data_IF_977612586838
#
_entry.id   IF_977612586838
#
_cell.length_a   1.000
_cell.length_b   1.000
_cell.length_c   1.000
_cell.angle_alpha   90.00
_cell.angle_beta   90.00
_cell.angle_gamma   90.00
#
_symmetry.space_group_name_H-M   'P 1'
#
loop_
_entity.id
_entity.type
_entity.pdbx_description
1 polymer ?
#
# COMPACT_ATOMS: atom_id res chain seq x y z
N UNK A 1 10.14 -0.76 26.21
CA UNK A 1 11.40 -1.56 25.83
C UNK A 1 11.28 -1.95 24.42
N UNK A 2 12.24 -1.85 23.80
CA UNK A 2 12.37 -2.47 22.52
C UNK A 2 13.14 -3.74 22.23
N UNK A 3 12.25 -4.77 21.19
CA UNK A 3 12.62 -6.02 21.10
C UNK A 3 12.63 -6.26 19.32
N UNK A 4 13.23 -6.90 18.50
CA UNK A 4 13.37 -7.40 17.76
C UNK A 4 12.85 -8.90 17.49
N UNK A 5 12.06 -9.45 16.16
CA UNK A 5 11.65 -10.74 16.37
C UNK A 5 12.36 -10.85 14.57
N UNK A 6 13.17 -12.09 14.49
CA UNK A 6 13.64 -12.37 13.35
C UNK A 6 12.51 -13.40 12.50
N UNK A 7 12.02 -12.84 11.51
CA UNK A 7 11.02 -13.49 11.06
C UNK A 7 11.62 -14.08 9.61
N UNK A 8 13.04 -14.36 9.48
CA UNK A 8 13.91 -14.92 8.12
C UNK A 8 13.62 -16.34 8.12
N UNK A 9 13.18 -17.26 9.17
CA UNK A 9 13.51 -18.43 8.94
C UNK A 9 11.92 -19.17 8.26
N UNK A 10 10.97 -18.44 7.34
CA UNK A 10 10.63 -19.25 6.10
C UNK A 10 10.84 -19.24 5.21
N UNK A 11 11.16 -20.37 4.76
CA UNK A 11 11.86 -20.69 3.25
C UNK A 11 11.23 -19.87 2.29
N UNK A 12 12.30 -19.22 0.90
CA UNK A 12 11.79 -19.03 0.06
C UNK A 12 10.97 -17.36 -0.03
N UNK A 13 10.93 -16.80 1.29
CA UNK A 13 10.50 -15.12 1.26
C UNK A 13 8.87 -15.19 1.11
N UNK A 14 8.68 -16.30 1.89
CA UNK A 14 7.03 -16.93 2.77
C UNK A 14 6.73 -16.02 3.91
N UNK A 15 7.07 -14.76 3.99
CA UNK A 15 6.62 -14.39 5.04
C UNK A 15 5.83 -13.50 6.10
N UNK A 16 4.38 -13.57 4.57
CA UNK A 16 3.30 -12.74 5.44
C UNK A 16 2.05 -13.49 6.96
N UNK A 17 2.15 -14.68 6.29
CA UNK A 17 1.57 -15.52 7.05
C UNK A 17 1.99 -15.97 8.26
N UNK A 18 3.20 -16.03 7.80
CA UNK A 18 4.04 -16.62 9.32
C UNK A 18 4.33 -15.14 9.96
N UNK A 19 4.25 -14.27 9.83
CA UNK A 19 4.41 -12.96 10.26
C UNK A 19 2.79 -12.72 11.01
N UNK A 20 1.64 -13.28 10.18
CA UNK A 20 0.48 -12.79 11.20
C UNK A 20 0.26 -14.01 12.19
N UNK A 21 0.60 -15.47 11.76
CA UNK A 21 1.04 -16.58 12.66
C UNK A 21 1.29 -16.35 13.92
N UNK A 22 2.76 -15.80 13.61
CA UNK A 22 3.35 -15.42 15.06
C UNK A 22 2.69 -13.61 15.71
N UNK A 23 2.05 -12.89 15.07
CA UNK A 23 1.21 -11.63 15.39
C UNK A 23 -0.18 -12.83 16.55
N UNK A 24 -0.96 -13.16 15.76
CA UNK A 24 -1.82 -13.87 16.59
C UNK A 24 -1.50 -14.45 17.88
N UNK A 25 0.02 -15.65 17.86
CA UNK A 25 0.65 -16.18 18.78
C UNK A 25 0.64 -14.81 19.98
N UNK A 26 1.38 -14.07 19.35
CA UNK A 26 1.96 -13.04 20.83
C UNK A 26 0.53 -12.28 21.32
N UNK A 27 -0.36 -11.74 20.77
CA UNK A 27 -1.52 -11.57 20.93
C UNK A 27 -2.56 -12.23 21.88
N UNK A 28 -2.62 -13.26 21.23
CA UNK A 28 -3.41 -14.29 22.69
C UNK A 28 -2.81 -14.60 23.61
N UNK A 29 -1.38 -15.23 23.51
CA UNK A 29 -0.37 -15.74 24.74
C UNK A 29 0.12 -14.52 25.53
N UNK A 30 -0.34 -13.25 25.56
CA UNK A 30 0.21 -11.84 26.48
C UNK A 30 -0.95 -11.46 26.75
N UNK A 31 -1.21 -11.48 28.18
CA UNK A 31 -2.28 -10.80 28.81
C UNK A 31 -2.04 -9.27 28.89
N UNK A 32 -0.32 -8.78 28.68
CA UNK A 32 -0.29 -7.46 29.08
C UNK A 32 -0.55 -6.94 27.53
N UNK A 33 -0.58 -7.08 26.77
CA UNK A 33 -1.12 -7.06 25.53
C UNK A 33 -2.85 -5.91 25.46
N UNK A 34 -3.09 -5.22 26.21
CA UNK A 34 -4.29 -4.88 26.49
C UNK A 34 -4.76 -3.67 25.29
N UNK A 35 -3.88 -3.12 24.81
CA UNK A 35 -4.38 -1.91 24.19
C UNK A 35 -2.55 -1.81 23.26
N UNK A 36 -3.19 -2.35 22.10
CA UNK A 36 -1.66 -2.50 21.07
C UNK A 36 -2.08 -1.76 20.20
N UNK A 37 -0.84 -0.85 19.04
CA UNK A 37 -0.65 -0.11 18.00
C UNK A 37 0.22 -1.34 17.03
N UNK A 38 -0.69 -1.49 16.03
CA UNK A 38 0.39 -2.53 14.95
C UNK A 38 0.23 -1.59 13.72
N UNK A 39 1.28 -1.66 13.31
CA UNK A 39 1.74 -1.01 12.07
C UNK A 39 1.97 -1.67 11.01
N UNK A 40 1.32 -1.00 10.09
CA UNK A 40 1.89 -1.89 8.47
C UNK A 40 2.12 -1.24 7.69
N UNK A 41 3.05 -1.41 6.44
CA UNK A 41 3.84 -0.60 5.47
C UNK A 41 2.42 0.01 4.48
N UNK A 42 2.02 -1.09 3.90
CA UNK A 42 0.78 -0.42 3.07
C UNK A 42 -0.73 -0.21 3.99
N UNK A 43 -1.60 0.40 2.61
CA UNK A 43 -3.18 0.30 2.73
C UNK A 43 -3.53 -1.12 2.82
N UNK A 44 -3.38 -1.80 1.58
CA UNK A 44 -3.60 -3.06 1.41
C UNK A 44 -2.89 -4.27 2.38
N UNK A 45 -2.14 -4.03 2.87
CA UNK A 45 -1.57 -4.72 4.21
C UNK A 45 -2.07 -4.52 5.53
N UNK A 46 -2.96 -3.30 5.58
CA UNK A 46 -3.72 -3.25 6.79
C UNK A 46 -5.00 -3.57 6.53
N UNK A 47 -5.46 -3.73 5.41
CA UNK A 47 -6.67 -4.68 4.96
C UNK A 47 -6.69 -6.06 5.52
N UNK A 48 -5.54 -6.54 4.54
CA UNK A 48 -5.23 -7.81 4.80
C UNK A 48 -5.36 -9.03 6.41
N UNK A 49 -4.83 -7.27 7.02
CA UNK A 49 -4.34 -7.90 8.07
C UNK A 49 -6.18 -7.63 9.18
N UNK A 50 -6.04 -6.91 9.01
CA UNK A 50 -7.81 -6.40 9.39
C UNK A 50 -8.73 -7.65 9.51
N UNK A 51 -8.54 -8.34 8.01
CA UNK A 51 -9.58 -9.22 7.87
C UNK A 51 -9.36 -10.74 8.82
N UNK A 52 -7.87 -11.24 8.52
CA UNK A 52 -7.23 -12.06 9.38
C UNK A 52 -7.08 -12.25 10.84
N UNK A 53 -7.03 -10.80 11.21
CA UNK A 53 -7.09 -10.89 12.98
C UNK A 53 -8.89 -10.42 13.39
N UNK A 54 -9.53 -10.11 12.47
CA UNK A 54 -11.02 -9.96 12.57
C UNK A 54 -11.77 -11.46 12.58
N UNK A 55 -10.72 -12.47 12.04
CA UNK A 55 -11.91 -13.60 12.02
C UNK A 55 -11.54 -14.23 13.53
N UNK A 56 -10.33 -14.02 13.96
CA UNK A 56 -9.83 -14.66 15.42
C UNK A 56 -10.17 -13.65 16.42
N UNK A 57 -9.99 -12.70 16.47
CA UNK A 57 -10.38 -11.26 17.46
C UNK A 57 -11.83 -10.38 17.35
N UNK A 58 -13.08 -11.15 16.86
CA UNK A 58 -13.86 -10.65 16.39
C UNK A 58 -14.35 -9.39 17.29
N UNK A 59 -14.60 -8.01 16.30
CA UNK A 59 -15.24 -7.00 17.59
C UNK A 59 -14.27 -6.13 18.07
N UNK A 60 -12.95 -6.57 17.89
CA UNK A 60 -11.84 -6.09 18.93
C UNK A 60 -10.85 -5.76 18.68
N UNK A 61 -11.11 -5.41 16.99
CA UNK A 61 -9.61 -5.03 15.93
C UNK A 61 -10.20 -3.80 15.08
N UNK A 62 -9.53 -2.53 14.99
CA UNK A 62 -10.21 -1.91 14.08
C UNK A 62 -8.84 -1.70 12.97
N UNK A 63 -8.94 -0.97 12.27
CA UNK A 63 -8.12 -0.70 10.87
C UNK A 63 -8.35 1.00 10.82
N UNK A 64 -6.89 1.69 10.43
CA UNK A 64 -7.27 2.89 9.81
C UNK A 64 -6.07 3.66 8.67
N UNK A 65 -6.64 3.77 7.29
CA UNK A 65 -5.48 4.47 6.37
C UNK A 65 -6.12 5.45 5.31
N UNK A 66 -5.23 6.24 4.73
CA UNK A 66 -6.04 7.31 4.78
C UNK A 66 -7.18 6.72 3.58
N UNK A 67 -7.30 5.46 2.70
CA UNK A 67 -8.91 5.49 2.22
C UNK A 67 -9.88 4.97 3.05
N UNK A 68 -9.88 4.64 4.31
CA UNK A 68 -10.77 5.09 5.30
C UNK A 68 -11.53 5.96 4.85
N UNK A 69 -13.44 6.17 5.13
CA UNK A 69 -13.67 7.53 5.39
C UNK A 69 -12.98 8.46 6.73
N UNK A 70 -13.03 9.58 6.94
CA UNK A 70 -12.96 10.33 7.79
C UNK A 70 -13.79 9.86 8.97
N UNK A 71 -14.70 9.85 8.97
CA UNK A 71 -16.09 9.42 10.08
C UNK A 71 -15.74 8.15 10.85
N UNK A 72 -15.57 7.01 9.58
CA UNK A 72 -14.97 5.96 10.36
C UNK A 72 -13.69 5.54 10.84
N UNK A 73 -12.86 6.37 10.44
CA UNK A 73 -11.44 6.80 10.97
C UNK A 73 -11.63 7.47 12.83
N UNK A 74 -12.33 8.09 12.44
CA UNK A 74 -12.12 9.17 14.06
C UNK A 74 -13.09 7.88 14.72
N UNK A 75 -14.64 7.18 14.61
CA UNK A 75 -15.38 6.87 15.49
C UNK A 75 -14.16 5.41 15.56
N UNK A 76 -13.30 4.76 14.85
CA UNK A 76 -12.44 3.63 15.18
C UNK A 76 -11.48 4.29 16.02
N UNK A 77 -10.74 5.31 16.31
CA UNK A 77 -10.39 6.17 16.80
C UNK A 77 -10.88 6.00 18.70
N UNK A 78 -11.96 6.44 18.48
CA UNK A 78 -12.71 6.93 19.24
C UNK A 78 -13.02 5.22 20.29
N UNK A 79 -13.62 4.22 19.57
CA UNK A 79 -13.84 3.11 20.31
C UNK A 79 -12.18 2.36 20.67
N UNK A 80 -10.78 3.23 20.17
CA UNK A 80 -9.69 2.47 20.52
C UNK A 80 -9.68 3.22 21.97
N UNK A 81 -9.81 4.16 21.96
CA UNK A 81 -9.68 4.96 23.21
C UNK A 81 -10.08 4.23 24.31
N UNK A 82 -11.52 3.99 23.98
CA UNK A 82 -12.57 4.06 25.39
C UNK A 82 -12.39 2.37 25.27
N UNK A 83 -11.22 1.23 24.84
CA UNK A 83 -11.05 0.08 25.20
C UNK A 83 -12.28 -0.60 24.27
N UNK A 84 -13.08 -0.37 23.56
CA UNK A 84 -13.93 -1.50 22.62
C UNK A 84 -12.77 -2.30 21.65
N UNK A 85 -12.11 -1.73 20.89
CA UNK A 85 -10.86 -2.21 20.20
C UNK A 85 -10.00 -2.58 21.15
N UNK A 86 -8.92 -3.67 21.51
CA UNK A 86 -8.28 -4.05 22.04
C UNK A 86 -6.74 -3.48 20.78
N UNK A 87 -7.22 -3.94 19.24
CA UNK A 87 -6.12 -4.01 18.96
C UNK A 87 -6.19 -2.39 17.40
N UNK A 88 -5.22 -2.03 17.23
CA UNK A 88 -5.55 -1.10 16.38
C UNK A 88 -4.50 -0.90 15.21
N UNK A 89 -4.77 -0.93 13.32
CA UNK A 89 -3.96 -1.62 12.39
C UNK A 89 -4.29 0.03 12.05
N UNK A 90 -2.60 0.22 11.61
CA UNK A 90 -2.16 1.37 11.05
C UNK A 90 -1.44 1.71 10.61
N UNK A 91 -1.19 2.59 9.54
CA UNK A 91 -0.32 3.17 8.29
C UNK A 91 0.42 4.39 8.90
N UNK A 92 1.38 4.89 8.55
CA UNK A 92 2.61 5.88 8.85
C UNK A 92 1.83 6.99 9.15
N UNK A 93 0.98 7.24 8.09
CA UNK A 93 0.36 8.53 7.53
C UNK A 93 -0.33 8.97 8.71
N UNK A 94 -1.13 7.75 8.28
CA UNK A 94 -2.43 8.06 10.12
C UNK A 94 -2.33 7.88 11.42
N UNK A 95 -1.45 7.12 11.69
CA UNK A 95 -0.92 7.17 12.71
C UNK A 95 0.02 8.56 12.96
N UNK A 96 0.46 9.48 12.60
CA UNK A 96 1.27 10.78 12.69
C UNK A 96 -0.16 12.31 12.90
N UNK A 97 -0.97 11.32 12.53
CA UNK A 97 -2.58 12.78 12.72
C UNK A 97 -3.18 12.84 13.78
N UNK A 98 -3.40 11.52 14.65
CA UNK A 98 -4.36 10.74 15.59
C UNK A 98 -3.84 10.73 16.93
N UNK A 99 -4.32 11.36 17.63
CA UNK A 99 -4.00 11.54 19.36
C UNK A 99 -4.66 9.74 19.59
N UNK A 100 -3.45 8.61 19.32
CA UNK A 100 -3.54 7.60 20.07
C UNK A 100 -1.97 7.15 21.20
N UNK A 101 -2.38 7.99 21.94
CA UNK A 101 -1.33 8.14 23.01
C UNK A 101 -1.66 6.79 24.01
N UNK A 102 -0.50 6.14 25.13
CA UNK A 102 -0.83 5.64 26.17
C UNK A 102 -1.03 3.79 25.70
N UNK A 103 -0.57 3.98 24.40
CA UNK A 103 -0.82 1.88 24.07
C UNK A 103 0.13 1.22 25.08
N UNK A 104 -0.19 0.11 25.62
CA UNK A 104 0.74 -1.03 26.24
C UNK A 104 2.24 -1.51 24.80
N UNK A 105 1.38 -2.01 23.85
CA UNK A 105 2.56 -2.55 22.78
C UNK A 105 2.25 -1.65 21.71
N UNK A 106 3.44 -1.51 21.08
CA UNK A 106 3.62 -1.32 19.36
C UNK A 106 3.75 -2.25 18.47
N UNK A 107 3.37 -2.92 17.64
CA UNK A 107 4.12 -3.81 16.96
C UNK A 107 4.14 -2.98 15.40
N UNK A 108 5.62 -3.48 15.21
CA UNK A 108 5.54 -2.87 13.91
C UNK A 108 5.69 -4.46 12.98
N UNK A 109 4.54 -4.61 12.02
CA UNK A 109 4.13 -5.65 11.47
C UNK A 109 5.62 -5.74 10.49
N UNK A 110 6.07 -4.32 9.78
CA UNK A 110 6.83 -4.23 8.48
C UNK A 110 7.89 -3.37 9.26
N UNK A 111 9.06 -3.24 9.23
CA UNK A 111 10.44 -2.33 9.75
C UNK A 111 9.87 -1.24 9.00
N UNK A 112 10.14 -0.26 9.06
CA UNK A 112 9.45 0.97 8.14
C UNK A 112 11.05 1.49 7.30
N UNK A 113 10.61 1.95 5.94
CA UNK A 113 12.36 2.71 5.08
C UNK A 113 12.73 3.40 5.83
N UNK A 114 12.22 4.61 6.60
CA UNK A 114 12.48 5.71 6.57
C UNK A 114 12.79 5.76 8.45
N UNK A 115 13.82 5.46 8.85
CA UNK A 115 14.59 5.03 10.57
C UNK A 115 13.58 6.19 11.25
N UNK A 116 13.57 7.54 10.96
CA UNK A 116 12.93 8.36 11.91
C UNK A 116 11.35 8.22 12.23
N UNK A 117 10.66 7.03 11.00
CA UNK A 117 9.55 6.72 11.42
C UNK A 117 9.36 5.59 12.52
N UNK A 118 10.73 5.18 12.71
CA UNK A 118 9.93 3.92 13.77
C UNK A 118 10.43 5.03 14.96
N UNK A 119 10.95 6.11 15.31
CA UNK A 119 11.02 7.11 16.09
C UNK A 119 10.00 7.74 16.97
N UNK A 120 8.73 7.86 15.88
CA UNK A 120 7.56 7.99 15.82
C UNK A 120 6.44 6.44 16.07
N UNK A 121 6.65 6.02 15.43
CA UNK A 121 6.41 4.56 16.03
C UNK A 121 6.15 4.64 17.04
N UNK A 122 7.58 4.26 17.81
CA UNK A 122 7.51 4.01 19.23
C UNK A 122 6.90 4.74 20.74
N UNK A 123 7.15 6.20 19.77
CA UNK A 123 6.67 7.35 20.96
C UNK A 123 4.98 7.55 21.27
N UNK A 124 4.36 6.24 20.11
CA UNK A 124 3.02 5.98 20.69
C UNK A 124 2.75 5.36 22.50
N UNK A 125 3.79 4.80 22.77
CA UNK A 125 4.32 4.00 23.77
C UNK A 125 5.12 4.91 24.86
N UNK A 126 4.75 4.08 25.89
CA UNK A 126 6.12 4.41 27.14
C UNK A 126 5.66 5.98 27.42
N UNK A 127 4.72 6.84 27.41
CA UNK A 127 4.76 8.27 27.80
C UNK A 127 4.48 8.15 29.46
N UNK A 128 4.67 9.04 30.14
CA UNK A 128 4.52 9.10 31.65
C UNK A 128 5.20 8.31 32.41
N UNK A 129 4.88 7.85 33.35
CA UNK A 129 5.85 6.86 33.88
C UNK A 129 5.24 5.42 33.72
N UNK A 130 4.68 5.20 32.19
CA UNK A 130 4.37 4.03 31.92
C UNK A 130 5.40 3.07 30.78
N UNK A 131 5.38 2.36 31.21
CA UNK A 131 7.09 1.26 30.29
C UNK A 131 6.12 0.53 28.97
N UNK A 132 6.59 1.42 27.85
CA UNK A 132 5.80 0.93 26.98
C UNK A 132 6.35 -0.29 26.22
N UNK A 133 6.16 -1.66 25.54
CA UNK A 133 7.04 -2.19 24.63
C UNK A 133 6.62 -2.08 23.31
N UNK A 134 7.96 -1.88 22.71
CA UNK A 134 7.75 -2.08 21.08
C UNK A 134 8.43 -3.63 20.59
N UNK A 135 7.43 -4.09 19.70
CA UNK A 135 8.04 -5.62 18.96
C UNK A 135 8.15 -4.70 17.50
N UNK A 136 9.40 -5.54 16.71
CA UNK A 136 8.84 -5.07 15.21
C UNK A 136 9.46 -6.53 14.76
N UNK A 137 8.85 -7.18 14.01
CA UNK A 137 9.32 -8.09 12.82
C UNK A 137 10.02 -7.83 11.80
N UNK A 138 11.14 -8.16 11.17
CA UNK A 138 12.66 -8.24 10.58
C UNK A 138 12.75 -9.29 9.47
N UNK A 139 12.68 -9.13 8.59
CA UNK A 139 12.61 -9.98 7.35
C UNK A 139 14.46 -10.22 7.11
N UNK A 140 14.90 -10.81 6.68
CA UNK A 140 16.18 -11.23 6.11
C UNK A 140 16.66 -9.64 5.06
N UNK A 141 15.34 -9.71 4.43
CA UNK A 141 15.35 -8.37 3.35
C UNK A 141 15.98 -6.57 4.11
N UNK A 142 15.09 -6.78 5.39
CA UNK A 142 14.71 -5.73 6.16
C UNK A 142 16.01 -5.60 6.90
N UNK A 143 16.99 -6.39 7.66
CA UNK A 143 17.95 -6.12 7.79
C UNK A 143 18.95 -4.96 8.28
N UNK A 144 18.63 -4.55 6.28
CA UNK A 144 19.63 -3.53 6.52
C UNK A 144 18.69 -1.61 6.85
N UNK A 145 17.49 -1.97 6.84
CA UNK A 145 16.74 -0.79 7.35
C UNK A 145 17.17 -0.66 8.72
N UNK A 146 17.15 -2.07 9.68
CA UNK A 146 17.19 -2.55 11.21
C UNK A 146 18.75 -1.43 11.62
N UNK A 147 19.46 -2.09 10.67
CA UNK A 147 20.98 -0.87 11.60
C UNK A 147 20.71 0.14 11.31
N UNK A 148 20.20 0.81 9.94
CA UNK A 148 20.09 2.29 9.99
C UNK A 148 19.03 2.55 10.70
N UNK A 149 18.50 2.31 11.56
CA UNK A 149 17.41 2.39 13.15
C UNK A 149 18.36 2.39 14.13
N UNK A 150 19.09 1.35 14.05
CA UNK A 150 19.93 1.25 15.32
C UNK A 150 21.14 2.25 15.52
N UNK A 151 21.72 2.52 14.62
CA UNK A 151 22.69 3.51 14.03
C UNK A 151 21.96 4.98 14.28
N UNK A 152 20.41 5.27 13.89
CA UNK A 152 19.99 6.45 14.47
C UNK A 152 19.74 6.39 15.65
N UNK A 153 19.32 5.10 16.39
CA UNK A 153 18.95 5.76 18.04
C UNK A 153 20.32 5.52 18.76
N UNK A 154 21.25 5.00 17.99
CA UNK A 154 22.34 4.79 18.80
C UNK A 154 22.62 4.22 20.04
N UNK A 155 21.99 2.61 19.51
CA UNK A 155 21.42 1.59 20.59
C UNK A 155 21.19 0.64 19.38
N UNK A 156 21.94 -0.45 20.08
CA UNK A 156 21.35 -2.28 19.80
C UNK A 156 20.17 -2.48 20.64
N UNK A 157 19.66 -3.01 19.82
CA UNK A 157 18.13 -3.80 20.13
C UNK A 157 17.82 -5.07 19.93
N UNK A 158 17.94 -5.81 21.33
CA UNK A 158 17.92 -7.22 21.51
C UNK A 158 16.89 -7.69 20.38
N UNK A 159 17.32 -8.86 19.40
CA UNK A 159 16.62 -9.77 19.11
C UNK A 159 15.80 -10.95 19.87
N UNK A 160 14.92 -11.11 19.81
CA UNK A 160 14.15 -12.36 20.76
C UNK A 160 13.84 -13.63 19.85
N UNK A 161 14.21 -14.90 20.31
CA UNK A 161 13.91 -16.20 19.63
C UNK A 161 12.56 -15.80 19.45
N UNK A 162 12.25 -16.38 18.09
CA UNK A 162 11.35 -17.13 17.53
C UNK A 162 10.79 -17.85 18.51
N UNK A 163 9.01 -18.11 18.92
CA UNK A 163 8.32 -19.02 19.59
C UNK A 163 8.42 -20.41 19.06
N UNK A 164 8.97 -21.32 19.89
CA UNK A 164 8.61 -22.62 19.16
C UNK A 164 7.40 -23.31 18.97
N UNK A 165 6.33 -22.67 19.38
CA UNK A 165 5.21 -23.34 18.82
C UNK A 165 4.59 -22.30 17.73
N UNK A 166 5.50 -21.64 17.01
CA UNK A 166 4.72 -20.77 15.61
C UNK A 166 4.96 -21.66 14.56
N UNK A 167 3.76 -21.64 13.63
CA UNK A 167 3.41 -22.18 12.62
C UNK A 167 3.93 -21.74 11.46
N UNK A 168 5.06 -21.96 10.68
CA UNK A 168 5.49 -21.70 9.75
C UNK A 168 4.84 -22.25 8.53
N UNK A 169 4.23 -20.87 7.75
CA UNK A 169 3.54 -20.83 6.68
C UNK A 169 3.77 -21.16 5.61
N UNK A 170 3.36 -22.44 4.97
CA UNK A 170 4.21 -22.90 3.30
C UNK A 170 3.23 -21.78 2.09
N UNK A 171 2.42 -21.36 2.53
CA UNK A 171 2.01 -20.56 1.70
C UNK A 171 1.74 -19.42 1.39
N UNK A 172 2.57 -19.07 -0.16
CA UNK A 172 2.97 -17.46 -0.55
C UNK A 172 1.89 -16.58 -0.64
N UNK A 173 1.87 -15.53 -0.58
CA UNK A 173 0.52 -14.32 -1.03
C UNK A 173 1.43 -13.96 -2.40
N UNK A 174 -0.15 -13.20 -3.40
CA UNK A 174 0.11 -12.99 -4.24
C UNK A 174 1.83 -11.61 -4.63
N UNK A 175 1.80 -11.29 -3.73
CA UNK A 175 2.90 -10.08 -3.88
C UNK A 175 4.35 -11.02 -3.12
N UNK A 176 4.23 -12.34 -3.10
CA UNK A 176 5.43 -12.82 -2.93
C UNK A 176 5.70 -13.83 -3.74
N UNK A 177 4.74 -14.12 -4.72
CA UNK A 177 4.96 -14.73 -5.78
C UNK A 177 6.00 -14.54 -6.54
N UNK A 178 7.12 -15.16 -7.18
CA UNK A 178 7.92 -14.68 -8.05
C UNK A 178 7.24 -14.03 -9.29
N UNK A 179 7.76 -12.74 -9.95
CA UNK A 179 7.02 -12.06 -10.67
C UNK A 179 7.89 -12.66 -12.31
N UNK A 180 6.94 -13.84 -12.67
CA UNK A 180 7.56 -13.71 -13.64
C UNK A 180 7.74 -13.03 -14.82
N UNK A 181 9.15 -12.30 -15.32
CA UNK A 181 9.44 -11.46 -16.21
C UNK A 181 9.26 -12.20 -17.29
N UNK A 182 7.94 -11.95 -18.29
CA UNK A 182 8.08 -12.47 -19.73
C UNK A 182 8.68 -11.83 -20.02
N UNK A 183 10.07 -12.41 -20.85
CA UNK A 183 10.94 -12.06 -21.53
C UNK A 183 9.98 -11.58 -22.77
N UNK A 184 10.44 -9.90 -23.31
CA UNK A 184 8.99 -9.32 -24.43
C UNK A 184 9.97 -10.65 -26.00
N UNK A 185 9.80 -11.06 -25.95
CA UNK A 185 10.34 -11.75 -27.50
C UNK A 185 9.51 -10.61 -28.44
N UNK A 186 11.12 -9.68 -29.01
CA UNK A 186 10.49 -8.65 -29.95
C UNK A 186 9.99 -9.72 -30.71
N UNK A 187 9.18 -9.77 -31.37
CA UNK A 187 8.75 -10.34 -33.10
C UNK A 187 8.83 -9.05 -33.77
N UNK A 188 10.50 -9.91 -34.53
CA UNK A 188 10.61 -8.78 -35.39
C UNK A 188 9.18 -9.08 -36.40
N UNK A 189 8.14 -8.27 -36.87
CA UNK A 189 7.26 -7.86 -37.66
C UNK A 189 7.63 -8.15 -38.90
N UNK A 190 8.20 -9.03 -39.75
CA UNK A 190 8.19 -9.00 -40.87
C UNK A 190 8.14 -7.57 -41.71
N UNK A 191 8.96 -6.93 -42.24
CA UNK A 191 8.78 -5.41 -42.85
C UNK A 191 8.00 -5.63 -44.43
N UNK A 192 6.64 -5.49 -44.09
CA UNK A 192 5.55 -5.94 -45.41
C UNK A 192 6.09 -5.29 -46.35
N UNK A 193 6.85 -6.15 -47.32
CA UNK A 193 7.22 -5.55 -48.53
C UNK A 193 6.25 -4.70 -49.21
N UNK A 194 6.79 -3.40 -49.11
CA UNK A 194 6.05 -2.31 -50.50
C UNK A 194 4.95 -3.52 -51.82
N UNK A 195 4.03 -3.95 -51.39
CA UNK A 195 3.05 -4.55 -52.24
C UNK A 195 2.88 -3.30 -53.61
N UNK A 196 3.83 -3.95 -54.41
CA UNK A 196 3.79 -3.41 -55.40
C UNK A 196 2.69 -2.47 -56.41
N UNK A 197 2.00 -1.44 -57.01
CA UNK A 197 1.30 -0.56 -57.11
C UNK A 197 -0.58 -1.43 -56.97
N UNK A 198 -1.10 -1.05 -55.75
CA UNK A 198 -2.32 -2.16 -55.26
C UNK A 198 -2.84 -1.93 -57.06
N UNK A 199 -3.36 -3.00 -56.88
CA UNK A 199 -3.53 -3.96 -58.12
C UNK A 199 -4.88 -3.46 -59.01
N UNK A 200 -5.61 -2.14 -58.09
CA UNK A 200 -6.69 -1.62 -58.69
C UNK A 200 -6.00 0.05 -58.73
N UNK A 201 -5.76 0.58 -59.93
CA UNK A 201 -5.89 1.80 -60.18
C UNK A 201 -7.22 2.18 -60.03
N UNK A 202 -7.70 3.15 -59.50
CA UNK A 202 -8.86 3.93 -59.49
C UNK A 202 -9.25 4.85 -60.93
N UNK A 203 -10.24 4.10 -61.61
CA UNK A 203 -10.93 4.70 -62.80
C UNK A 203 -10.94 6.19 -62.30
N UNK A 204 -10.75 6.30 -63.31
CA UNK A 204 -10.54 8.30 -63.64
C UNK A 204 -12.08 8.89 -63.29
N UNK A 205 -12.99 7.68 -63.18
CA UNK A 205 -14.64 7.95 -62.56
C UNK A 205 -14.29 8.01 -60.59
N UNK A 206 -13.48 7.49 -60.16
CA UNK A 206 -13.36 7.08 -58.71
C UNK A 206 -12.39 8.09 -57.94
N UNK A 207 -11.38 8.88 -58.91
CA UNK A 207 -10.17 9.78 -58.53
C UNK A 207 -10.49 11.20 -58.28
N UNK A 208 -12.10 11.04 -57.73
CA UNK A 208 -12.73 12.35 -57.23
C UNK A 208 -11.87 12.26 -56.11
N UNK A 209 -10.77 13.46 -55.46
CA UNK A 209 -9.89 14.24 -54.35
C UNK A 209 -11.45 14.72 -53.33
N UNK A 210 -11.70 13.91 -51.97
CA UNK A 210 -12.60 14.48 -51.30
C UNK A 210 -11.93 15.83 -50.78
N UNK A 211 -12.51 16.93 -51.75
CA UNK A 211 -11.78 18.40 -51.42
C UNK A 211 -12.85 18.66 -50.39
N UNK A 212 -12.41 19.22 -48.80
CA UNK A 212 -13.30 19.41 -48.01
C UNK A 212 -13.99 21.19 -48.70
N UNK A 213 -15.04 20.76 -49.30
CA UNK A 213 -15.58 22.39 -49.72
C UNK A 213 -15.35 23.25 -48.66
N UNK A 214 -14.97 24.85 -48.36
CA UNK A 214 -14.48 25.45 -47.33
C UNK A 214 -16.31 25.83 -47.26
N UNK A 215 -16.87 25.44 -45.99
CA UNK A 215 -18.11 26.17 -45.51
C UNK A 215 -18.51 27.41 -46.01
N UNK A 216 -17.49 28.63 -45.83
CA UNK A 216 -18.02 29.49 -46.24
C UNK A 216 -17.71 30.42 -47.94
N UNK A 217 -17.25 29.28 -48.77
CA UNK A 217 -17.87 29.61 -50.27
C UNK A 217 -19.09 28.56 -50.45
N UNK A 218 -19.44 27.95 -49.92
CA UNK A 218 -20.65 27.37 -49.46
C UNK A 218 -21.83 28.05 -49.63
N UNK A 219 -21.89 28.99 -48.28
CA UNK A 219 -22.18 29.38 -47.81
C UNK A 219 -22.68 30.66 -48.84
N UNK A 220 -21.50 31.33 -49.32
CA UNK A 220 -21.18 32.51 -50.54
C UNK A 220 -22.17 32.23 -51.69
N UNK A 221 -21.83 30.79 -51.97
CA UNK A 221 -22.58 30.73 -53.16
C UNK A 221 -24.17 30.58 -52.93
N UNK A 222 -24.42 29.95 -52.19
CA UNK A 222 -26.03 29.77 -52.02
C UNK A 222 -26.40 30.96 -51.15
N UNK A 223 -26.13 32.12 -50.46
CA UNK A 223 -26.81 32.82 -49.62
C UNK A 223 -26.38 34.55 -50.53
N UNK A 224 -25.29 34.57 -51.32
CA UNK A 224 -24.78 35.64 -51.56
C UNK A 224 -23.89 35.99 -50.69
N UNK A 225 -23.82 37.54 -50.81
CA UNK A 225 -22.21 38.38 -49.90
C UNK A 225 -23.30 38.46 -48.33
N UNK A 226 -22.76 38.23 -47.52
CA UNK A 226 -23.45 38.44 -46.10
C UNK A 226 -23.31 40.17 -45.94
N UNK A 227 -25.20 40.33 -45.71
CA UNK A 227 -25.40 41.85 -45.13
C UNK A 227 -24.36 42.03 -44.04
N UNK A 228 -23.50 43.30 -44.34
CA UNK A 228 -23.23 43.39 -43.24
C UNK A 228 -24.37 44.19 -42.22
N UNK A 229 -24.56 43.84 -41.00
CA UNK A 229 -24.92 44.35 -39.95
C UNK A 229 -24.40 45.79 -39.43
N UNK A 230 -24.74 46.82 -40.19
CA UNK A 230 -24.43 48.53 -39.87
C UNK A 230 -24.09 48.67 -38.26
N UNK A 231 -22.82 48.72 -37.88
CA UNK A 231 -22.79 49.31 -36.07
C UNK A 231 -23.54 50.60 -35.79
N UNK A 232 -24.15 50.60 -35.35
CA UNK A 232 -24.71 52.05 -34.98
C UNK A 232 -23.81 52.53 -33.99
N UNK A 233 -23.32 53.78 -34.31
CA UNK A 233 -22.55 54.83 -33.37
C UNK A 233 -23.08 54.85 -32.03
#
# INVERSE_FOLDING_TARGET
MLKWINCSIAPQGRYFNTKVNLLELLLSSNEAMTKVLIFAATKALADQLFEQLNEKFPETVGVIHSNKEQNHRFNTVKQFKAGVYKYLIATDVMARGIDVAEVTHVINFDTPDVPENYIHRIGRTGRADKKGISITFVTEKEKVLQKAIETLMKQEIPMLALPSDLEISSILTEDEKPKVRMKIIQIKVPKKEESGPAFHEKSAKNSKVNVRKNRKEIMQKKYGKPISRGGKK
#
